data_IF_306381243622
#
_entry.id   IF_306381243622
#
_cell.length_a   1.000
_cell.length_b   1.000
_cell.length_c   1.000
_cell.angle_alpha   90.00
_cell.angle_beta   90.00
_cell.angle_gamma   90.00
#
_symmetry.space_group_name_H-M   'P 1'
#
loop_
_entity.id
_entity.type
_entity.pdbx_description
1 polymer ?
#
# COMPACT_ATOMS: atom_id res chain seq x y z
N UNK A 1 -15.30 5.63 -2.26
CA UNK A 1 -14.43 6.28 -1.90
C UNK A 1 -13.83 6.27 -0.73
N UNK A 2 -11.85 6.13 -1.40
CA UNK A 2 -11.27 5.96 -0.12
C UNK A 2 -10.53 6.72 0.22
N UNK A 3 -10.64 7.07 1.96
CA UNK A 3 -9.99 7.74 2.79
C UNK A 3 -8.64 7.80 2.69
N UNK A 4 -7.33 8.28 2.87
CA UNK A 4 -5.88 7.68 2.81
C UNK A 4 -6.04 9.18 4.46
N UNK A 5 -4.66 8.13 4.87
CA UNK A 5 -4.13 8.66 6.05
C UNK A 5 -2.63 8.28 6.37
N UNK A 6 -1.56 8.55 7.27
CA UNK A 6 -0.13 8.19 7.26
C UNK A 6 -0.32 7.57 8.18
N UNK A 7 0.91 6.18 8.59
CA UNK A 7 1.11 5.76 9.58
C UNK A 7 2.66 5.80 10.07
N UNK A 8 3.47 5.81 11.03
CA UNK A 8 5.13 6.17 10.94
C UNK A 8 5.75 5.25 11.31
N UNK A 9 4.69 3.82 11.95
CA UNK A 9 5.47 2.87 11.98
C UNK A 9 4.00 1.65 12.04
N UNK A 10 4.22 0.70 11.51
CA UNK A 10 3.72 -0.88 11.48
C UNK A 10 2.86 -1.20 13.05
N UNK A 11 3.30 -0.44 14.23
CA UNK A 11 2.90 -1.01 15.19
C UNK A 11 1.56 0.01 15.71
N UNK A 12 1.82 1.01 15.22
CA UNK A 12 0.88 1.88 15.63
C UNK A 12 -0.19 1.63 14.47
N UNK A 13 -0.71 0.36 13.70
CA UNK A 13 -2.09 0.16 13.27
C UNK A 13 -2.70 -0.90 13.92
N UNK A 14 -3.99 -0.53 14.37
CA UNK A 14 -5.01 -1.44 15.35
C UNK A 14 -5.12 -2.43 14.31
N UNK A 15 -5.09 -4.18 15.29
CA UNK A 15 -5.05 -4.74 14.46
C UNK A 15 -5.65 -5.42 13.44
N UNK A 16 -7.01 -4.85 13.27
CA UNK A 16 -7.79 -5.00 11.83
C UNK A 16 -7.74 -3.96 10.70
N UNK A 17 -6.63 -3.68 11.00
CA UNK A 17 -5.79 -2.95 9.61
C UNK A 17 -5.22 -3.86 9.27
N UNK A 18 -5.74 -4.27 7.76
CA UNK A 18 -4.73 -5.37 7.39
C UNK A 18 -3.43 -4.71 6.61
N UNK A 19 -2.05 -5.32 6.89
CA UNK A 19 -1.10 -5.05 6.72
C UNK A 19 -1.07 -5.42 4.49
N UNK A 20 -0.90 -4.89 4.03
CA UNK A 20 0.14 -4.93 2.42
C UNK A 20 1.03 -4.76 2.27
N UNK A 21 2.00 -5.53 1.62
CA UNK A 21 3.53 -5.78 1.01
C UNK A 21 3.25 -5.90 -0.20
N UNK A 22 4.22 -5.12 -0.72
CA UNK A 22 4.69 -5.74 -1.90
C UNK A 22 6.26 -5.91 -2.10
N UNK A 23 6.42 -7.55 -2.61
CA UNK A 23 7.73 -8.32 -2.95
C UNK A 23 8.11 -8.74 -3.89
N UNK A 24 9.47 -8.24 -4.13
CA UNK A 24 9.98 -9.24 -5.11
C UNK A 24 9.75 -10.72 -5.34
N UNK A 25 8.71 -11.57 -6.50
CA UNK A 25 8.74 -12.94 -6.14
C UNK A 25 9.98 -13.61 -6.73
N UNK A 26 9.91 -14.78 -5.90
CA UNK A 26 11.35 -16.12 -5.62
C UNK A 26 11.25 -16.95 -6.70
N UNK A 27 9.38 -16.98 -7.84
CA UNK A 27 9.31 -18.09 -8.18
C UNK A 27 9.11 -17.33 -9.72
N UNK A 28 9.39 -18.40 -10.57
CA UNK A 28 8.26 -17.38 -12.27
C UNK A 28 7.09 -18.10 -12.03
N UNK A 29 5.77 -17.25 -11.35
CA UNK A 29 4.38 -17.62 -11.49
C UNK A 29 4.12 -16.90 -13.20
N UNK A 30 3.28 -17.71 -13.36
CA UNK A 30 2.78 -17.29 -14.90
C UNK A 30 2.05 -16.09 -15.29
N UNK A 31 2.35 -14.96 -14.25
CA UNK A 31 1.85 -13.95 -14.26
C UNK A 31 2.57 -12.43 -13.63
N UNK A 32 1.90 -11.12 -13.56
CA UNK A 32 2.26 -10.02 -13.41
C UNK A 32 2.44 -10.04 -12.16
N UNK A 33 1.88 -10.46 -10.97
CA UNK A 33 1.79 -10.68 -9.36
C UNK A 33 0.84 -11.80 -8.74
N UNK A 34 1.50 -12.31 -7.81
CA UNK A 34 0.63 -12.95 -7.28
C UNK A 34 0.16 -12.44 -5.46
N UNK A 35 -1.21 -12.65 -4.95
CA UNK A 35 -1.68 -12.97 -3.72
C UNK A 35 -1.21 -13.65 -2.82
N UNK A 36 -0.26 -13.65 -1.60
CA UNK A 36 0.00 -14.40 -0.24
C UNK A 36 -0.31 -14.16 0.69
N UNK A 37 -1.62 -14.68 1.43
CA UNK A 37 -1.71 -14.27 2.63
C UNK A 37 -1.00 -15.36 3.75
N UNK A 38 -0.60 -13.89 4.72
CA UNK A 38 0.98 -14.63 5.89
C UNK A 38 0.14 -14.10 7.53
N UNK A 39 0.43 -14.75 8.50
CA UNK A 39 0.64 -14.45 9.61
C UNK A 39 1.95 -14.02 10.12
N UNK A 40 2.01 -12.51 10.78
CA UNK A 40 2.94 -11.85 10.64
C UNK A 40 3.00 -12.14 12.64
N UNK A 41 5.08 -12.05 13.26
CA UNK A 41 4.19 -12.13 14.55
C UNK A 41 5.18 -10.46 15.19
N UNK A 42 4.74 -10.11 15.58
CA UNK A 42 5.61 -8.91 15.97
C UNK A 42 6.80 -9.31 17.57
N UNK A 43 7.41 -8.43 17.70
CA UNK A 43 8.44 -8.43 18.90
C UNK A 43 7.89 -8.78 20.41
N UNK A 44 6.30 -8.57 20.40
CA UNK A 44 5.60 -8.71 21.87
C UNK A 44 4.40 -10.03 21.41
N UNK A 45 5.01 -10.68 20.29
CA UNK A 45 4.24 -11.82 20.06
C UNK A 45 2.56 -11.77 19.33
N UNK A 46 2.50 -10.24 19.10
CA UNK A 46 1.05 -10.39 18.78
C UNK A 46 1.06 -10.77 17.32
N UNK A 47 0.03 -11.42 16.61
CA UNK A 47 -0.17 -11.42 15.38
C UNK A 47 -1.14 -10.49 14.44
N UNK A 48 -0.94 -10.48 13.70
CA UNK A 48 -1.62 -9.86 12.69
C UNK A 48 -1.38 -10.62 11.36
N UNK A 49 -2.59 -9.93 10.29
CA UNK A 49 -2.84 -10.56 8.80
C UNK A 49 -1.83 -9.91 7.97
N UNK A 50 -1.68 -10.18 6.78
CA UNK A 50 -0.95 -9.45 6.09
C UNK A 50 -1.09 -10.08 4.67
N UNK A 51 -1.02 -8.96 3.81
CA UNK A 51 -1.27 -9.44 2.13
C UNK A 51 0.64 -9.65 1.66
N UNK A 52 0.87 -10.45 1.29
CA UNK A 52 2.27 -10.18 0.58
C UNK A 52 1.85 -9.99 -0.83
N UNK A 53 1.95 -9.08 -1.59
CA UNK A 53 1.67 -8.83 -3.12
C UNK A 53 3.00 -9.54 -3.47
N UNK A 54 3.27 -10.22 -4.37
CA UNK A 54 4.54 -11.04 -5.04
C UNK A 54 4.57 -10.70 -6.71
N UNK A 55 5.81 -9.86 -6.63
CA UNK A 55 5.55 -9.23 -7.83
C UNK A 55 6.65 -9.84 -9.11
N UNK A 56 6.62 -10.84 -10.00
CA UNK A 56 7.10 -11.23 -11.34
C UNK A 56 8.59 -10.64 -12.11
N UNK A 57 7.72 -9.49 -12.59
CA UNK A 57 8.67 -8.49 -13.05
C UNK A 57 8.44 -7.22 -12.31
N UNK A 58 9.61 -6.62 -11.40
CA UNK A 58 9.43 -5.63 -10.76
C UNK A 58 9.38 -3.91 -11.82
N UNK A 59 9.95 -4.03 -12.99
CA UNK A 59 9.69 -3.24 -13.81
C UNK A 59 8.78 -2.92 -14.41
N UNK A 60 7.53 -3.56 -14.73
CA UNK A 60 6.40 -3.31 -15.18
C UNK A 60 5.17 -3.12 -14.39
N UNK A 61 5.68 -2.08 -13.39
CA UNK A 61 5.09 -1.41 -12.07
C UNK A 61 3.30 -1.05 -12.74
N UNK A 62 3.12 -0.86 -14.04
CA UNK A 62 1.61 -0.30 -14.11
C UNK A 62 1.10 -1.71 -14.36
N UNK A 63 1.65 -2.76 -14.71
CA UNK A 63 0.54 -4.35 -15.20
C UNK A 63 0.34 -4.13 -13.86
N UNK A 64 0.95 -4.80 -13.21
CA UNK A 64 1.10 -5.52 -11.62
C UNK A 64 0.16 -5.08 -10.39
N UNK A 65 0.94 -3.64 -9.95
CA UNK A 65 -0.01 -2.74 -9.66
C UNK A 65 -1.51 -2.45 -10.48
N UNK A 66 -2.11 -2.61 -11.25
CA UNK A 66 -3.34 -2.88 -11.52
C UNK A 66 -4.53 -4.04 -11.36
N UNK A 67 -3.52 -4.78 -11.28
CA UNK A 67 -3.84 -6.37 -11.04
C UNK A 67 -4.11 -6.53 -9.62
N UNK A 68 -3.23 -5.70 -8.73
CA UNK A 68 -3.08 -5.69 -7.29
C UNK A 68 -4.85 -5.18 -6.84
N UNK A 69 -5.01 -4.09 -7.40
CA UNK A 69 -6.11 -3.29 -7.03
C UNK A 69 -7.67 -4.21 -7.47
N UNK A 70 -7.27 -4.59 -8.69
CA UNK A 70 -8.38 -5.56 -8.98
C UNK A 70 -8.65 -6.68 -7.84
N UNK A 71 -7.49 -7.60 -7.44
CA UNK A 71 -7.68 -8.09 -6.49
C UNK A 71 -8.00 -7.83 -4.82
N UNK A 72 -7.19 -6.86 -4.48
CA UNK A 72 -7.60 -5.81 -3.46
C UNK A 72 -9.33 -5.49 -3.89
N UNK A 73 -9.67 -5.06 -4.54
CA UNK A 73 -11.46 -5.10 -4.71
C UNK A 73 -11.91 -6.33 -3.95
N UNK A 74 -11.57 -7.71 -4.82
CA UNK A 74 -12.55 -8.72 -4.56
C UNK A 74 -12.16 -9.04 -2.96
N UNK A 75 -11.42 -8.68 -2.09
CA UNK A 75 -10.68 -9.05 -1.22
C UNK A 75 -12.33 -7.91 0.04
N UNK A 76 -12.48 -6.50 -0.40
CA UNK A 76 -13.42 -6.01 0.29
C UNK A 76 -13.18 -5.55 1.46
N UNK A 77 -11.86 -5.28 1.97
CA UNK A 77 -10.99 -4.53 2.78
C UNK A 77 -11.71 -3.60 3.26
N UNK A 78 -12.48 -3.31 4.42
CA UNK A 78 -12.82 -1.66 4.61
C UNK A 78 -11.38 -0.92 5.45
N UNK A 79 -10.55 -1.53 5.53
CA UNK A 79 -9.30 -0.92 6.21
C UNK A 79 -8.02 -1.34 6.00
N UNK A 80 -7.02 -1.04 5.12
CA UNK A 80 -5.59 -2.11 5.03
C UNK A 80 -4.60 -0.40 4.77
N UNK A 81 -3.41 -0.82 4.97
CA UNK A 81 -2.23 -0.17 5.16
C UNK A 81 -1.10 -0.49 4.15
N UNK A 82 -0.28 0.22 3.58
CA UNK A 82 0.88 -0.43 2.22
C UNK A 82 2.09 0.12 3.54
N UNK A 83 2.59 -1.03 2.97
CA UNK A 83 4.24 -0.66 3.57
C UNK A 83 4.67 -0.06 2.70
N UNK A 84 4.89 1.23 2.92
CA UNK A 84 5.84 1.75 1.47
C UNK A 84 7.51 1.40 1.19
N UNK A 85 7.91 1.03 2.48
CA UNK A 85 9.57 0.68 1.97
C UNK A 85 9.88 -0.49 0.98
N UNK A 86 8.89 -1.73 1.59
CA UNK A 86 8.48 -2.83 0.71
C UNK A 86 8.35 -2.25 -0.83
N UNK A 87 7.67 -1.36 -1.07
CA UNK A 87 7.23 -1.12 -2.73
C UNK A 87 8.87 -0.26 -3.42
N UNK A 88 9.21 0.76 -2.13
CA UNK A 88 10.82 1.22 -3.13
C UNK A 88 11.84 0.13 -2.92
N UNK A 89 11.63 -0.55 -1.67
CA UNK A 89 13.16 -1.97 -2.30
C UNK A 89 12.27 -2.59 -3.19
N UNK A 90 11.14 -3.09 -3.65
CA UNK A 90 11.12 -3.72 -4.86
C UNK A 90 11.00 -3.33 -6.28
N UNK A 91 10.77 -1.79 -5.95
CA UNK A 91 11.35 -1.04 -7.49
C UNK A 91 12.10 -0.87 -8.13
N UNK A 92 13.31 -0.59 -7.08
CA UNK A 92 14.43 -0.20 -6.54
C UNK A 92 14.14 1.55 -7.44
N UNK A 93 13.12 2.16 -7.21
CA UNK A 93 12.97 3.60 -7.60
C UNK A 93 12.97 4.17 -6.26
N UNK A 94 13.43 5.63 -6.66
CA UNK A 94 13.02 6.66 -5.79
C UNK A 94 11.47 6.83 -5.34
N UNK A 95 11.29 7.42 -3.97
CA UNK A 95 10.16 7.24 -3.38
C UNK A 95 8.60 7.93 -4.03
N UNK A 96 8.84 8.86 -4.76
CA UNK A 96 8.03 9.62 -5.41
C UNK A 96 7.75 8.96 -6.83
N UNK A 97 8.95 8.46 -7.88
CA UNK A 97 8.84 7.81 -8.87
C UNK A 97 8.07 6.28 -8.70
N UNK A 98 8.58 5.52 -7.53
CA UNK A 98 7.56 4.58 -6.66
C UNK A 98 6.28 4.37 -6.54
N UNK A 99 5.95 5.46 -5.79
CA UNK A 99 4.66 6.07 -5.85
C UNK A 99 4.12 6.00 -6.75
N UNK A 100 4.62 7.41 -7.57
CA UNK A 100 3.83 7.61 -8.58
C UNK A 100 3.63 6.47 -10.23
N UNK A 101 4.15 5.96 -10.40
CA UNK A 101 4.19 4.96 -10.82
C UNK A 101 3.56 3.25 -10.90
N UNK A 102 3.53 3.04 -8.99
CA UNK A 102 2.44 2.24 -8.37
C UNK A 102 0.97 2.79 -8.78
N UNK A 103 0.90 3.98 -7.92
CA UNK A 103 -0.39 4.52 -7.32
C UNK A 103 -1.64 4.92 -8.41
N UNK A 104 -0.75 5.36 -9.48
CA UNK A 104 -1.41 5.94 -10.86
C UNK A 104 -2.20 4.69 -11.31
N UNK A 105 -1.54 3.71 -11.61
CA UNK A 105 -2.71 2.83 -12.18
C UNK A 105 -3.30 2.12 -11.20
N UNK A 106 -2.92 1.79 -9.32
CA UNK A 106 -3.57 1.07 -8.95
C UNK A 106 -4.77 1.57 -8.32
N UNK A 107 -4.65 3.46 -8.00
CA UNK A 107 -5.54 3.69 -7.96
C UNK A 107 -6.92 4.00 -8.92
N UNK A 108 -6.66 3.78 -10.32
CA UNK A 108 -7.35 4.20 -11.22
C UNK A 108 -8.01 3.18 -11.70
N UNK A 109 -7.91 2.08 -11.12
CA UNK A 109 -8.17 0.71 -11.34
C UNK A 109 -8.93 -0.15 -9.57
N UNK A 110 -8.83 0.81 -8.60
CA UNK A 110 -9.44 0.31 -6.95
C UNK A 110 -10.67 0.84 -7.10
N UNK A 111 -11.97 0.80 -7.00
CA UNK A 111 -13.16 0.75 -6.66
C UNK A 111 -13.80 0.47 -5.22
N UNK A 112 -13.15 0.31 -4.40
CA UNK A 112 -13.02 0.19 -3.01
C UNK A 112 -13.45 1.41 -2.51
N UNK A 113 -14.45 1.47 -1.20
CA UNK A 113 -14.95 2.12 -0.22
C UNK A 113 -14.20 1.89 0.70
N UNK A 114 -12.61 2.23 1.06
CA UNK A 114 -11.65 1.89 2.25
C UNK A 114 -11.05 3.12 2.81
N UNK A 115 -10.61 3.24 3.89
CA UNK A 115 -9.45 3.52 5.25
C UNK A 115 -8.25 3.24 4.12
N UNK A 116 -7.51 3.66 3.70
CA UNK A 116 -5.90 3.17 3.56
C UNK A 116 -5.02 4.28 4.38
N UNK A 117 -3.97 3.26 4.40
CA UNK A 117 -2.85 4.23 5.09
C UNK A 117 -1.59 4.01 4.65
N UNK A 118 -0.75 4.98 4.36
CA UNK A 118 0.79 4.53 3.88
C UNK A 118 1.86 4.51 5.13
N UNK A 119 2.57 4.08 5.23
CA UNK A 119 3.75 3.72 5.95
C UNK A 119 4.69 4.69 5.10
N UNK A 120 4.65 6.17 6.50
CA UNK A 120 5.63 7.07 5.77
C UNK A 120 7.11 6.83 6.09
N UNK A 121 7.01 6.33 7.33
CA UNK A 121 8.26 6.57 8.04
C UNK A 121 8.77 7.63 7.85
N UNK A 122 10.40 7.90 7.77
CA UNK A 122 10.70 9.27 8.02
C UNK A 122 10.69 10.31 6.42
N UNK A 123 9.55 9.74 5.67
CA UNK A 123 9.52 10.50 4.46
C UNK A 123 8.16 11.13 3.74
N UNK A 124 7.21 11.50 5.20
CA UNK A 124 5.84 12.15 5.47
C UNK A 124 5.70 13.11 4.05
N UNK A 125 6.88 13.80 3.75
CA UNK A 125 6.81 15.17 2.91
C UNK A 125 6.64 14.92 1.82
N UNK A 126 7.59 14.01 1.04
CA UNK A 126 7.54 13.23 0.19
C UNK A 126 6.56 12.16 -0.62
N UNK A 127 5.85 11.83 0.71
CA UNK A 127 4.69 10.85 0.40
C UNK A 127 3.64 11.56 0.01
N UNK A 128 3.44 12.77 0.85
CA UNK A 128 2.23 13.75 1.10
C UNK A 128 2.05 14.33 -0.54
N UNK A 129 3.21 14.76 -0.88
CA UNK A 129 3.63 16.04 -2.47
C UNK A 129 2.81 14.73 -3.32
N UNK A 130 3.10 13.34 -3.97
CA UNK A 130 2.53 12.66 -4.26
C UNK A 130 1.01 12.19 -4.57
N UNK A 131 0.89 11.83 -2.76
CA UNK A 131 -0.65 11.83 -2.41
C UNK A 131 -1.75 13.03 -3.01
N UNK A 132 -1.30 13.95 -2.68
CA UNK A 132 -1.70 15.59 -3.42
C UNK A 132 -2.29 15.21 -4.86
N UNK A 133 -1.04 14.88 -5.45
CA UNK A 133 -0.98 14.19 -7.27
C UNK A 133 -2.36 13.38 -7.29
N UNK A 134 -2.62 12.43 -6.78
CA UNK A 134 -3.45 11.32 -6.76
C UNK A 134 -5.00 11.97 -6.11
N UNK A 135 -5.08 12.85 -5.75
CA UNK A 135 -5.86 13.30 -4.98
C UNK A 135 -6.94 14.34 -6.23
N UNK A 136 -5.95 15.04 -6.46
CA UNK A 136 -5.97 16.64 -8.16
C UNK A 136 -6.34 15.59 -9.20
N UNK A 137 -5.61 14.09 -9.41
CA UNK A 137 -6.36 13.25 -10.67
C UNK A 137 -7.69 12.19 -10.54
N UNK A 138 -7.88 11.95 -9.08
CA UNK A 138 -8.73 10.91 -9.23
C UNK A 138 -10.12 11.51 -8.09
N UNK A 139 -11.30 11.89 -8.80
CA UNK A 139 -12.08 11.94 -7.58
C UNK A 139 -12.65 11.32 -6.38
N UNK A 140 -12.60 9.85 -6.41
CA UNK A 140 -12.74 9.11 -5.49
C UNK A 140 -11.96 9.20 -4.35
N UNK A 141 -10.47 9.62 -4.32
CA UNK A 141 -9.67 9.83 -3.16
C UNK A 141 -9.49 10.99 -2.95
N UNK A 142 -9.42 10.84 -1.22
CA UNK A 142 -9.40 11.82 -0.04
C UNK A 142 -8.16 11.72 0.20
N UNK A 143 -7.34 12.70 0.76
CA UNK A 143 -6.33 12.60 1.91
C UNK A 143 -6.86 13.35 3.26
N UNK A 144 -6.68 13.20 4.72
CA UNK A 144 -7.21 13.69 5.51
C UNK A 144 -6.74 13.16 7.09
N UNK A 145 -5.77 14.31 7.68
CA UNK A 145 -5.04 14.30 8.80
C UNK A 145 -5.20 13.76 10.06
N UNK A 146 -6.70 14.09 10.08
CA UNK A 146 -7.79 13.43 11.14
C UNK A 146 -7.75 11.51 10.97
N UNK A 147 -7.62 11.14 10.04
CA UNK A 147 -6.95 9.55 9.92
C UNK A 147 -5.56 8.82 10.02
N UNK A 148 -4.58 10.43 10.83
CA UNK A 148 -3.18 9.61 10.42
C UNK A 148 -3.24 9.03 11.67
N UNK A 149 -2.55 8.11 12.16
CA UNK A 149 -1.94 7.37 13.29
C UNK A 149 -0.19 7.69 13.56
N UNK A 150 -0.75 8.92 13.60
CA UNK A 150 0.73 9.72 14.45
C UNK A 150 0.83 9.50 15.88
N UNK A 151 1.41 8.78 16.40
CA UNK A 151 1.69 8.64 17.71
C UNK A 151 2.10 10.44 18.41
N UNK A 152 0.65 10.59 19.16
CA UNK A 152 1.20 12.08 19.29
C UNK A 152 1.78 11.78 21.38
N UNK A 153 2.96 12.52 21.03
CA UNK A 153 3.91 12.49 22.32
C UNK A 153 4.53 11.54 22.48
#
# INVERSE_FOLDING_TARGET
MVNLGFISSSEQCPPHVRHVRILAGREHFSGAGQAEVRILTDAQGRTSWALDWLVAAPGDVAAWSKLMAIQMNNLAWPAWWLDVGSLLQTTSLPADSALARWGNPFWGAYLGDALVFLDVGGRRRMVYQVVRQWEARMPHMRFSTKHDLDATT
#
